data_IF_225594399205
#
_entry.id   IF_225594399205
#
_cell.length_a   1.000
_cell.length_b   1.000
_cell.length_c   1.000
_cell.angle_alpha   90.00
_cell.angle_beta   90.00
_cell.angle_gamma   90.00
#
_symmetry.space_group_name_H-M   'P 1'
#
loop_
_entity.id
_entity.type
_entity.pdbx_description
1 polymer ?
#
# COMPACT_ATOMS: atom_id res chain seq x y z
N UNK A 1 -30.31 -33.73 -17.37
CA UNK A 1 -31.70 -33.80 -17.94
C UNK A 1 -31.54 -34.41 -19.14
N UNK A 2 -32.48 -35.90 -18.92
CA UNK A 2 -32.97 -36.61 -20.34
C UNK A 2 -34.17 -36.30 -20.48
N UNK A 3 -34.78 -36.20 -21.56
CA UNK A 3 -36.10 -36.30 -21.76
C UNK A 3 -36.82 -36.61 -23.43
N UNK A 4 -37.40 -37.14 -23.30
CA UNK A 4 -38.13 -38.27 -24.41
C UNK A 4 -39.17 -37.74 -24.82
N UNK A 5 -39.64 -37.02 -26.51
CA UNK A 5 -40.63 -36.99 -26.90
C UNK A 5 -41.43 -37.99 -27.76
N UNK A 6 -42.25 -38.40 -27.43
CA UNK A 6 -43.37 -39.59 -27.89
C UNK A 6 -44.54 -38.64 -28.86
N UNK A 7 -44.67 -39.22 -30.31
CA UNK A 7 -45.49 -38.66 -30.79
C UNK A 7 -47.09 -40.10 -31.13
N UNK A 8 -47.89 -39.35 -31.28
CA UNK A 8 -49.13 -40.30 -31.71
C UNK A 8 -48.70 -41.42 -32.91
N UNK A 9 -49.65 -42.39 -32.63
CA UNK A 9 -49.80 -43.77 -33.66
C UNK A 9 -49.90 -43.01 -34.92
N UNK A 10 -48.76 -43.74 -35.72
CA UNK A 10 -48.85 -43.27 -37.13
C UNK A 10 -47.87 -42.80 -37.50
N UNK A 11 -46.98 -41.77 -36.42
CA UNK A 11 -46.49 -40.84 -36.92
C UNK A 11 -44.93 -41.77 -36.91
N UNK A 12 -44.22 -41.54 -37.90
CA UNK A 12 -42.35 -42.33 -38.23
C UNK A 12 -41.47 -40.97 -38.12
N UNK A 13 -40.51 -41.26 -38.08
CA UNK A 13 -39.45 -40.33 -38.26
C UNK A 13 -39.37 -39.42 -38.92
N UNK A 14 -39.81 -39.63 -40.83
CA UNK A 14 -39.89 -38.75 -41.86
C UNK A 14 -41.16 -37.98 -41.06
N UNK A 15 -42.26 -38.15 -40.78
CA UNK A 15 -43.17 -36.98 -40.46
C UNK A 15 -43.51 -36.47 -39.34
N UNK A 16 -42.37 -36.56 -38.33
CA UNK A 16 -41.92 -36.38 -37.11
C UNK A 16 -40.96 -35.00 -37.03
N UNK A 17 -40.70 -33.88 -36.65
CA UNK A 17 -39.77 -33.13 -36.17
C UNK A 17 -39.83 -32.90 -34.93
N UNK A 18 -38.62 -32.14 -34.15
CA UNK A 18 -38.43 -31.89 -32.75
C UNK A 18 -37.19 -30.91 -32.58
N UNK A 19 -37.11 -30.11 -31.81
CA UNK A 19 -36.06 -29.06 -31.69
C UNK A 19 -35.92 -28.66 -29.91
N UNK A 20 -35.02 -28.77 -29.60
CA UNK A 20 -34.36 -28.11 -28.32
C UNK A 20 -33.68 -26.82 -28.34
N UNK A 21 -34.68 -25.76 -27.38
CA UNK A 21 -33.91 -24.46 -27.34
C UNK A 21 -33.78 -24.53 -25.63
N UNK A 22 -31.98 -24.23 -25.59
CA UNK A 22 -31.48 -24.63 -24.17
C UNK A 22 -30.21 -23.27 -24.62
N UNK A 23 -29.71 -22.81 -23.52
CA UNK A 23 -28.51 -22.31 -23.53
C UNK A 23 -27.44 -23.00 -22.84
N UNK A 24 -27.67 -24.04 -22.62
CA UNK A 24 -26.73 -25.36 -22.48
C UNK A 24 -26.26 -26.47 -23.77
N UNK A 25 -25.03 -26.70 -23.24
CA UNK A 25 -24.47 -28.02 -24.47
C UNK A 25 -25.78 -29.15 -24.33
N UNK A 26 -25.91 -29.95 -25.29
CA UNK A 26 -27.44 -30.70 -25.48
C UNK A 26 -27.23 -31.47 -26.94
N UNK A 27 -27.41 -32.42 -26.90
CA UNK A 27 -27.74 -33.28 -28.11
C UNK A 27 -29.37 -34.20 -28.19
N UNK A 28 -29.29 -33.95 -29.45
CA UNK A 28 -30.68 -34.60 -29.70
C UNK A 28 -30.80 -35.59 -30.39
N UNK A 29 -31.31 -36.96 -29.83
CA UNK A 29 -31.05 -38.23 -30.91
C UNK A 29 -33.00 -38.61 -31.23
N UNK A 30 -32.99 -39.03 -32.51
CA UNK A 30 -33.99 -39.68 -33.58
C UNK A 30 -33.65 -40.67 -33.36
N UNK A 31 -35.12 -41.61 -32.79
CA UNK A 31 -35.34 -42.81 -32.10
C UNK A 31 -36.03 -43.50 -33.39
N UNK A 32 -35.29 -44.91 -33.61
CA UNK A 32 -36.46 -45.47 -34.70
C UNK A 32 -38.19 -45.86 -34.63
N UNK A 33 -38.34 -45.38 -33.62
CA UNK A 33 -39.91 -45.34 -33.31
C UNK A 33 -40.32 -44.13 -33.94
N UNK A 34 -39.64 -43.34 -33.88
CA UNK A 34 -39.92 -42.20 -34.69
C UNK A 34 -40.13 -41.07 -33.55
N UNK A 35 -39.76 -41.37 -32.36
CA UNK A 35 -39.40 -40.76 -31.05
C UNK A 35 -38.12 -39.71 -30.53
N UNK A 36 -37.84 -38.51 -30.25
CA UNK A 36 -36.33 -37.68 -30.01
C UNK A 36 -36.22 -37.42 -28.67
N UNK A 37 -34.88 -37.69 -28.31
CA UNK A 37 -34.72 -38.10 -26.85
C UNK A 37 -33.57 -36.70 -26.96
N UNK A 38 -33.81 -36.09 -26.10
CA UNK A 38 -32.86 -35.15 -25.46
C UNK A 38 -32.33 -34.94 -24.43
N UNK A 39 -30.66 -34.66 -24.70
CA UNK A 39 -29.82 -34.65 -23.57
C UNK A 39 -29.28 -33.89 -23.19
N UNK A 40 -29.47 -32.72 -21.97
CA UNK A 40 -29.31 -31.13 -21.76
C UNK A 40 -27.69 -31.44 -20.50
N UNK A 41 -26.99 -31.07 -20.84
CA UNK A 41 -25.87 -31.23 -19.55
C UNK A 41 -25.46 -29.86 -19.04
N UNK A 42 -25.13 -29.95 -17.34
CA UNK A 42 -24.95 -28.87 -17.06
C UNK A 42 -26.06 -27.90 -16.45
N UNK A 43 -27.53 -28.52 -16.42
CA UNK A 43 -28.40 -27.04 -16.02
C UNK A 43 -28.53 -26.98 -14.67
N UNK A 44 -28.63 -25.76 -14.22
CA UNK A 44 -28.82 -24.99 -13.23
C UNK A 44 -30.00 -24.25 -13.28
N UNK A 45 -30.29 -24.16 -11.58
CA UNK A 45 -31.50 -23.71 -11.60
C UNK A 45 -31.69 -21.85 -12.34
N UNK A 46 -32.85 -22.06 -12.87
CA UNK A 46 -32.97 -21.07 -13.82
C UNK A 46 -32.98 -21.41 -15.14
N UNK A 47 -31.99 -22.59 -15.64
CA UNK A 47 -32.05 -22.52 -16.92
C UNK A 47 -33.41 -23.05 -17.12
N UNK A 48 -33.72 -22.25 -18.18
CA UNK A 48 -34.82 -23.22 -19.12
C UNK A 48 -35.14 -24.07 -20.27
N UNK A 49 -35.40 -25.20 -20.08
CA UNK A 49 -35.69 -26.18 -21.31
C UNK A 49 -36.93 -25.76 -22.32
N UNK A 50 -36.75 -25.94 -23.71
CA UNK A 50 -38.13 -25.61 -23.84
C UNK A 50 -37.89 -26.37 -25.40
N UNK A 51 -38.61 -27.19 -25.83
CA UNK A 51 -39.17 -28.40 -26.84
C UNK A 51 -40.08 -28.16 -27.67
N UNK A 52 -39.91 -27.82 -29.06
CA UNK A 52 -40.68 -27.57 -29.91
C UNK A 52 -40.81 -28.84 -30.70
N UNK A 53 -42.13 -29.27 -30.79
CA UNK A 53 -42.28 -30.43 -32.03
C UNK A 53 -43.21 -30.56 -32.45
N UNK A 54 -43.57 -31.10 -33.44
CA UNK A 54 -44.26 -30.56 -34.99
C UNK A 54 -44.56 -32.24 -35.96
N UNK A 55 -45.62 -32.70 -35.89
CA UNK A 55 -45.73 -33.70 -36.79
C UNK A 55 -46.65 -33.47 -37.78
N UNK A 56 -46.80 -34.40 -39.05
CA UNK A 56 -47.73 -34.24 -40.14
C UNK A 56 -49.54 -35.19 -39.23
N UNK A 57 -50.30 -34.21 -38.80
CA UNK A 57 -51.11 -34.16 -38.63
C UNK A 57 -52.12 -35.07 -39.73
N UNK A 58 -51.90 -35.55 -40.88
CA UNK A 58 -52.65 -36.35 -41.62
C UNK A 58 -52.04 -37.90 -41.32
N UNK A 59 -51.16 -37.93 -41.00
CA UNK A 59 -50.71 -39.52 -40.82
C UNK A 59 -51.15 -39.63 -39.35
N UNK A 60 -51.13 -38.75 -38.41
CA UNK A 60 -51.62 -39.07 -37.00
C UNK A 60 -52.92 -39.93 -37.04
N UNK A 61 -53.30 -41.31 -36.08
CA UNK A 61 -53.90 -41.99 -35.51
C UNK A 61 -54.49 -41.46 -34.48
N UNK A 62 -56.35 -41.34 -33.93
CA UNK A 62 -56.26 -40.72 -32.91
C UNK A 62 -56.51 -39.64 -32.58
N UNK A 63 -56.56 -38.29 -33.49
CA UNK A 63 -56.23 -36.99 -32.84
C UNK A 63 -58.15 -36.42 -32.86
N UNK A 64 -58.36 -35.97 -32.09
CA UNK A 64 -59.25 -35.29 -31.71
C UNK A 64 -59.42 -33.80 -32.12
N UNK A 65 -58.24 -33.20 -32.57
CA UNK A 65 -58.29 -31.74 -33.15
C UNK A 65 -57.11 -32.00 -34.30
N UNK A 66 -57.42 -31.48 -35.80
CA UNK A 66 -56.41 -31.22 -36.68
C UNK A 66 -56.77 -30.14 -36.74
N UNK A 67 -55.50 -29.13 -36.73
CA UNK A 67 -54.85 -27.51 -37.53
C UNK A 67 -55.64 -27.78 -38.95
N UNK A 68 -55.90 -26.54 -39.49
CA UNK A 68 -55.89 -26.13 -40.54
C UNK A 68 -54.61 -25.55 -41.29
N UNK A 69 -53.86 -25.78 -42.28
CA UNK A 69 -52.80 -25.28 -42.77
C UNK A 69 -51.67 -25.99 -42.68
N UNK A 70 -50.58 -25.80 -43.65
CA UNK A 70 -49.31 -26.34 -43.69
C UNK A 70 -48.53 -25.37 -43.23
N UNK A 71 -48.15 -25.53 -42.04
CA UNK A 71 -46.90 -24.24 -41.42
C UNK A 71 -45.60 -24.58 -41.06
N UNK A 72 -45.36 -26.43 -41.64
CA UNK A 72 -43.89 -27.12 -41.34
C UNK A 72 -42.68 -26.06 -41.94
N UNK A 73 -43.30 -25.29 -43.35
CA UNK A 73 -42.20 -24.75 -43.95
C UNK A 73 -41.68 -23.73 -43.12
N UNK A 74 -42.73 -22.74 -42.45
CA UNK A 74 -42.53 -21.59 -41.82
C UNK A 74 -41.52 -21.99 -40.53
N UNK A 75 -42.00 -23.16 -39.37
CA UNK A 75 -41.53 -23.29 -38.17
C UNK A 75 -40.29 -23.66 -38.81
N UNK A 76 -40.10 -24.73 -39.37
CA UNK A 76 -38.63 -24.88 -39.94
C UNK A 76 -37.46 -24.11 -40.34
N UNK A 77 -38.12 -22.77 -41.13
CA UNK A 77 -37.80 -21.19 -41.25
C UNK A 77 -37.09 -20.67 -40.09
N UNK A 78 -38.27 -20.36 -39.51
CA UNK A 78 -38.06 -19.63 -38.38
C UNK A 78 -37.00 -20.58 -36.75
N UNK A 79 -36.85 -21.78 -36.39
CA UNK A 79 -36.52 -22.68 -35.91
C UNK A 79 -34.42 -22.76 -36.70
N UNK A 80 -34.37 -22.56 -37.88
CA UNK A 80 -33.52 -22.41 -38.78
C UNK A 80 -32.69 -21.05 -38.19
N UNK A 81 -33.62 -19.64 -38.24
CA UNK A 81 -33.35 -18.48 -37.59
C UNK A 81 -32.96 -17.95 -36.13
N UNK A 82 -33.15 -18.71 -35.50
CA UNK A 82 -32.96 -19.11 -34.49
C UNK A 82 -31.51 -19.70 -33.82
N UNK A 83 -31.25 -21.22 -34.36
CA UNK A 83 -30.61 -21.52 -34.14
C UNK A 83 -29.26 -20.76 -34.54
N UNK A 84 -29.20 -20.06 -36.02
CA UNK A 84 -28.38 -19.30 -36.72
C UNK A 84 -28.05 -18.14 -35.78
N UNK A 85 -28.66 -17.32 -34.93
CA UNK A 85 -29.04 -16.40 -34.08
C UNK A 85 -27.96 -17.03 -32.54
N UNK A 86 -28.28 -18.09 -32.23
CA UNK A 86 -27.65 -18.25 -30.96
C UNK A 86 -26.52 -18.78 -31.36
N UNK A 87 -25.98 -19.54 -32.37
CA UNK A 87 -24.39 -19.86 -33.05
C UNK A 87 -23.49 -18.63 -33.53
N UNK A 88 -24.31 -17.23 -33.55
CA UNK A 88 -24.06 -16.07 -33.92
C UNK A 88 -23.38 -15.64 -32.43
N UNK A 89 -24.29 -15.52 -31.70
CA UNK A 89 -23.96 -15.27 -30.22
C UNK A 89 -23.14 -15.77 -29.41
N UNK A 90 -22.71 -17.16 -29.70
CA UNK A 90 -21.61 -18.07 -28.84
C UNK A 90 -20.67 -17.21 -29.69
N UNK A 91 -20.51 -17.55 -31.33
CA UNK A 91 -19.16 -16.58 -32.08
C UNK A 91 -18.67 -15.50 -31.39
N UNK A 92 -19.82 -14.06 -31.02
CA UNK A 92 -19.68 -12.75 -30.77
C UNK A 92 -18.82 -13.30 -29.27
N UNK A 93 -19.95 -13.86 -28.34
CA UNK A 93 -19.01 -14.06 -26.98
C UNK A 93 -17.78 -14.23 -26.66
N UNK A 94 -17.45 -16.02 -28.24
CA UNK A 94 -15.91 -16.45 -28.01
C UNK A 94 -15.09 -15.29 -28.27
N UNK A 95 -15.74 -13.93 -29.26
CA UNK A 95 -14.70 -13.52 -29.85
C UNK A 95 -14.40 -12.17 -29.41
N UNK A 96 -15.10 -11.70 -28.45
CA UNK A 96 -15.16 -11.06 -27.41
C UNK A 96 -14.48 -11.24 -26.63
N UNK A 97 -14.28 -12.47 -25.92
CA UNK A 97 -13.68 -13.02 -24.55
C UNK A 97 -12.04 -13.12 -25.35
N UNK A 98 -11.61 -13.37 -26.62
CA UNK A 98 -10.42 -13.58 -26.98
C UNK A 98 -9.32 -12.14 -26.80
N UNK A 99 -10.87 -11.09 -27.44
CA UNK A 99 -10.02 -9.78 -27.44
C UNK A 99 -10.06 -9.17 -26.27
N UNK A 100 -10.71 -9.35 -25.35
CA UNK A 100 -10.59 -8.70 -23.95
C UNK A 100 -9.14 -9.38 -23.23
N UNK A 101 -8.76 -10.61 -23.37
CA UNK A 101 -7.47 -11.27 -22.68
C UNK A 101 -6.63 -10.92 -23.87
N UNK A 102 -6.33 -10.91 -24.69
CA UNK A 102 -5.75 -9.36 -25.99
C UNK A 102 -4.98 -7.92 -25.56
N UNK A 103 -6.41 -7.60 -25.20
CA UNK A 103 -6.22 -6.25 -24.87
C UNK A 103 -5.91 -5.62 -23.43
N UNK A 104 -6.33 -6.92 -22.66
CA UNK A 104 -5.58 -7.25 -21.04
C UNK A 104 -3.96 -7.33 -20.73
N UNK A 105 -3.83 -8.42 -21.83
CA UNK A 105 -2.20 -8.79 -22.03
C UNK A 105 -1.52 -7.21 -22.90
N UNK A 106 -1.84 -6.58 -23.42
CA UNK A 106 -1.16 -5.91 -24.30
C UNK A 106 -0.97 -4.70 -22.75
N UNK A 107 -1.62 -4.41 -22.61
CA UNK A 107 -2.14 -3.39 -21.40
C UNK A 107 -0.86 -3.86 -20.38
N UNK A 108 -1.35 -4.98 -20.07
CA UNK A 108 -0.02 -5.17 -18.64
C UNK A 108 1.03 -4.87 -19.35
N UNK A 109 1.81 -5.61 -20.50
CA UNK A 109 3.05 -5.13 -20.89
C UNK A 109 3.68 -3.68 -20.86
N UNK A 110 2.06 -3.25 -21.47
CA UNK A 110 2.66 -1.67 -21.71
C UNK A 110 2.82 -0.91 -19.91
N UNK A 111 2.07 -1.24 -19.18
CA UNK A 111 2.18 -0.71 -17.83
C UNK A 111 3.78 -0.82 -17.21
N UNK A 112 4.06 -2.08 -17.70
CA UNK A 112 5.53 -2.69 -16.83
C UNK A 112 6.20 -2.44 -17.68
N UNK A 113 6.23 -1.91 -18.92
CA UNK A 113 7.45 -1.25 -20.11
C UNK A 113 7.51 0.16 -19.40
N UNK A 114 6.32 1.15 -18.90
CA UNK A 114 6.16 2.39 -18.33
C UNK A 114 6.44 2.05 -17.45
N UNK A 115 6.71 1.34 -16.08
CA UNK A 115 6.98 0.99 -14.90
C UNK A 115 8.56 1.03 -15.13
N UNK A 116 9.26 0.21 -15.97
CA UNK A 116 10.96 0.39 -16.05
C UNK A 116 11.38 1.52 -16.18
N UNK A 117 10.44 2.07 -17.84
CA UNK A 117 11.55 3.65 -18.08
C UNK A 117 10.76 4.53 -16.60
N UNK A 118 9.90 4.48 -15.86
CA UNK A 118 10.00 5.18 -15.22
C UNK A 118 11.13 5.35 -14.11
N UNK A 119 11.41 4.16 -13.70
CA UNK A 119 12.56 3.56 -12.69
C UNK A 119 13.99 4.33 -13.16
N UNK A 120 14.25 3.55 -14.86
CA UNK A 120 15.15 3.73 -15.24
C UNK A 120 15.68 5.66 -15.74
N UNK A 121 14.52 6.66 -15.90
CA UNK A 121 14.23 7.51 -16.10
C UNK A 121 14.78 8.52 -14.57
N UNK A 122 14.24 7.98 -13.88
CA UNK A 122 14.28 8.64 -12.39
C UNK A 122 15.99 8.29 -12.05
N UNK A 123 16.13 6.96 -11.85
CA UNK A 123 17.86 6.68 -11.62
C UNK A 123 18.82 7.69 -12.99
N UNK A 124 18.35 7.58 -13.61
CA UNK A 124 18.92 8.61 -14.92
C UNK A 124 19.47 9.92 -14.55
N UNK A 125 18.27 10.85 -13.98
CA UNK A 125 17.96 11.86 -13.81
C UNK A 125 18.87 11.88 -12.01
N UNK A 126 18.54 11.17 -11.18
CA UNK A 126 19.55 11.19 -9.65
C UNK A 126 20.79 11.12 -9.83
N UNK A 127 21.49 10.18 -11.01
CA UNK A 127 22.98 10.42 -11.39
C UNK A 127 23.63 11.33 -11.55
N UNK A 128 24.27 11.87 -10.11
CA UNK A 128 25.21 13.18 -10.27
C UNK A 128 26.28 12.97 -11.43
N UNK A 129 26.25 13.91 -11.93
CA UNK A 129 27.27 14.60 -13.95
C UNK A 129 28.26 15.09 -13.32
N UNK A 130 28.59 15.64 -12.05
CA UNK A 130 29.36 16.74 -11.92
C UNK A 130 30.79 15.77 -12.01
N UNK A 131 31.92 16.93 -11.77
CA UNK A 131 33.67 15.97 -11.58
C UNK A 131 32.91 15.98 -9.70
N UNK A 132 33.46 15.03 -9.40
CA UNK A 132 33.69 14.53 -7.59
C UNK A 132 34.97 15.26 -6.79
N UNK A 133 34.42 16.77 -6.69
CA UNK A 133 35.24 17.25 -5.98
C UNK A 133 35.49 16.93 -4.81
N UNK A 134 36.49 16.77 -3.96
CA UNK A 134 36.45 17.21 -2.42
C UNK A 134 36.00 17.97 -1.98
N UNK A 135 34.56 17.92 -1.33
CA UNK A 135 33.91 19.17 -0.56
C UNK A 135 34.49 18.90 1.43
N UNK A 136 34.99 19.95 1.99
CA UNK A 136 35.02 19.87 3.01
C UNK A 136 34.27 20.80 4.36
N UNK A 137 33.57 21.84 3.51
CA UNK A 137 32.52 22.41 3.72
C UNK A 137 31.15 22.12 4.80
N UNK A 138 31.23 22.60 5.88
CA UNK A 138 29.95 21.89 6.37
C UNK A 138 28.33 21.77 5.17
N UNK A 139 28.00 20.55 4.91
CA UNK A 139 26.56 20.83 4.12
C UNK A 139 25.57 21.54 4.59
N UNK A 140 24.91 22.51 3.62
CA UNK A 140 23.66 23.88 4.25
C UNK A 140 22.16 23.06 4.35
N UNK A 141 22.34 21.73 5.24
CA UNK A 141 21.65 20.81 5.16
C UNK A 141 21.12 20.75 6.58
N UNK A 142 19.82 20.15 7.30
CA UNK A 142 19.96 20.26 8.75
C UNK A 142 20.31 18.74 8.88
N UNK A 143 20.60 18.54 10.38
CA UNK A 143 21.09 17.22 11.03
C UNK A 143 20.27 16.40 10.45
N UNK A 144 19.16 16.43 10.83
CA UNK A 144 17.84 15.27 10.78
C UNK A 144 17.34 15.05 9.13
N UNK A 145 18.07 15.90 8.07
CA UNK A 145 17.36 16.10 6.88
C UNK A 145 19.20 14.87 6.38
N UNK A 146 20.44 15.30 6.98
CA UNK A 146 21.52 14.54 6.51
C UNK A 146 21.07 13.30 7.21
N UNK A 147 20.61 13.18 8.39
CA UNK A 147 20.69 11.22 8.91
C UNK A 147 19.52 10.85 7.91
N UNK A 148 18.77 11.31 7.23
CA UNK A 148 17.57 10.74 7.09
C UNK A 148 17.97 10.67 5.23
N UNK A 149 19.11 11.58 4.69
CA UNK A 149 20.00 10.84 3.55
C UNK A 149 20.54 9.51 3.43
N UNK A 150 21.31 9.71 5.04
CA UNK A 150 22.55 8.13 4.59
C UNK A 150 21.30 7.06 4.54
N UNK A 151 19.56 6.96 4.82
CA UNK A 151 19.50 5.93 4.58
C UNK A 151 19.54 5.66 2.86
N UNK A 152 19.25 6.41 2.32
CA UNK A 152 18.98 6.05 0.96
C UNK A 152 20.38 6.09 0.06
N UNK A 153 21.88 6.45 0.82
CA UNK A 153 23.15 6.04 0.64
C UNK A 153 23.32 4.72 0.76
N UNK A 154 22.70 4.15 2.38
CA UNK A 154 23.01 3.15 2.96
C UNK A 154 21.87 2.34 3.61
N UNK A 155 21.16 1.65 2.36
CA UNK A 155 19.92 0.97 3.34
C UNK A 155 20.14 -0.50 3.88
N UNK A 156 21.68 -0.79 4.30
CA UNK A 156 22.05 -2.01 4.98
C UNK A 156 21.33 -0.98 6.96
N UNK A 157 21.78 -0.07 7.04
CA UNK A 157 21.99 0.35 8.33
C UNK A 157 20.39 0.02 8.71
N UNK A 158 20.15 -0.31 10.09
CA UNK A 158 19.65 -1.50 11.13
C UNK A 158 18.63 -0.22 12.10
N UNK A 159 18.99 0.67 11.83
CA UNK A 159 18.74 1.96 13.42
C UNK A 159 17.27 2.67 12.41
N UNK A 160 16.07 3.09 13.10
CA UNK A 160 15.43 3.34 12.81
C UNK A 160 15.84 4.92 11.98
N UNK A 161 14.88 5.44 11.02
CA UNK A 161 15.19 6.79 10.69
C UNK A 161 15.01 7.82 11.57
N UNK A 162 14.07 7.78 13.05
CA UNK A 162 13.59 8.83 14.02
C UNK A 162 14.91 8.78 14.82
N UNK A 163 15.39 7.64 15.55
CA UNK A 163 16.19 7.34 16.26
C UNK A 163 17.59 8.04 16.01
N UNK A 164 18.06 8.07 14.54
CA UNK A 164 19.05 8.34 13.65
C UNK A 164 18.99 10.23 13.49
N UNK A 165 17.64 10.57 12.95
CA UNK A 165 17.42 12.11 13.12
C UNK A 165 17.23 12.75 14.31
N UNK A 166 16.34 11.90 15.57
CA UNK A 166 16.91 12.28 17.05
C UNK A 166 18.32 12.62 17.28
N UNK A 167 19.33 11.71 17.21
CA UNK A 167 20.48 11.47 17.74
C UNK A 167 21.33 12.98 17.29
N UNK A 168 21.26 12.41 15.45
CA UNK A 168 21.99 13.60 14.72
C UNK A 168 21.14 15.35 15.56
N UNK A 169 20.20 15.71 15.52
CA UNK A 169 19.67 17.02 16.07
C UNK A 169 19.68 17.07 17.23
N UNK A 170 20.11 16.42 18.45
CA UNK A 170 20.69 15.99 19.36
C UNK A 170 22.43 16.52 19.62
N UNK A 171 22.88 15.66 18.76
CA UNK A 171 24.60 16.14 18.89
C UNK A 171 24.88 17.34 18.20
N UNK A 172 23.60 18.04 17.31
CA UNK A 172 23.72 19.39 16.51
C UNK A 172 23.98 20.61 17.69
N UNK A 173 22.67 20.13 18.41
CA UNK A 173 21.84 21.08 19.26
C UNK A 173 23.56 21.30 20.83
N UNK A 174 24.06 20.60 20.85
CA UNK A 174 25.44 19.85 21.86
C UNK A 174 26.55 21.07 21.25
N UNK A 175 26.66 20.84 19.73
CA UNK A 175 27.59 21.76 18.95
C UNK A 175 27.60 23.39 19.39
N UNK A 176 26.18 23.40 19.17
CA UNK A 176 25.59 24.79 18.98
C UNK A 176 25.40 25.43 20.67
N UNK A 177 25.54 24.52 21.70
CA UNK A 177 25.69 24.70 22.80
C UNK A 177 24.20 25.20 23.33
N UNK A 178 23.59 24.62 22.89
CA UNK A 178 22.01 24.83 23.65
C UNK A 178 21.93 23.82 24.54
N UNK A 179 22.89 22.51 23.93
CA UNK A 179 22.31 21.47 25.26
C UNK A 179 23.54 21.03 25.66
N UNK A 180 24.16 20.20 26.84
CA UNK A 180 25.32 19.11 26.90
C UNK A 180 25.38 18.28 27.05
N UNK A 181 25.49 16.97 26.80
CA UNK A 181 25.11 15.75 27.16
C UNK A 181 26.53 14.95 27.49
N UNK A 182 26.18 14.24 28.98
CA UNK A 182 27.26 13.88 30.19
C UNK A 182 27.19 12.79 29.70
N UNK A 183 27.49 11.74 30.59
CA UNK A 183 27.41 10.04 30.73
C UNK A 183 27.19 9.90 32.03
N UNK A 184 26.29 9.23 32.46
CA UNK A 184 25.25 8.60 33.70
C UNK A 184 24.30 8.87 33.92
N UNK A 185 24.09 8.89 35.12
CA UNK A 185 22.74 9.12 35.63
C UNK A 185 22.67 10.75 36.02
N UNK A 186 21.56 11.82 36.13
CA UNK A 186 21.52 13.11 36.41
C UNK A 186 22.02 13.66 37.70
N UNK A 187 21.75 12.05 38.93
CA UNK A 187 21.96 12.48 40.40
C UNK A 187 23.72 12.62 40.44
N UNK A 188 24.28 12.56 39.70
CA UNK A 188 25.47 12.70 39.53
C UNK A 188 26.29 14.06 39.49
N UNK A 189 25.13 15.14 38.84
CA UNK A 189 25.04 16.74 38.21
C UNK A 189 24.77 17.31 39.35
N UNK A 190 23.82 16.43 40.49
CA UNK A 190 22.97 17.68 41.59
C UNK A 190 24.30 18.22 42.05
N UNK A 191 24.13 19.84 42.36
CA UNK A 191 24.25 20.31 43.27
C UNK A 191 25.13 21.32 42.55
N UNK A 192 25.86 20.79 41.08
CA UNK A 192 26.60 21.61 39.99
C UNK A 192 25.88 23.16 39.81
N UNK A 193 26.36 24.14 40.05
CA UNK A 193 25.83 25.33 38.93
C UNK A 193 26.36 25.35 37.92
N UNK A 194 24.94 24.63 37.05
CA UNK A 194 25.54 24.22 35.69
C UNK A 194 25.84 25.79 34.76
N UNK A 195 25.43 26.50 35.17
CA UNK A 195 25.64 28.21 34.47
C UNK A 195 27.04 28.10 34.41
N UNK A 196 28.34 28.09 35.39
CA UNK A 196 29.69 28.38 35.69
C UNK A 196 30.01 27.37 35.32
N UNK A 197 29.96 25.90 34.91
CA UNK A 197 30.48 24.47 34.40
C UNK A 197 30.56 24.62 33.31
N UNK A 198 32.29 24.89 32.83
CA UNK A 198 32.88 24.42 31.91
C UNK A 198 32.66 22.87 31.37
N UNK A 199 32.84 22.50 30.16
CA UNK A 199 32.91 21.17 29.60
C UNK A 199 34.20 20.81 30.27
N UNK A 200 35.30 21.62 30.28
CA UNK A 200 36.65 20.90 31.01
C UNK A 200 36.47 20.75 32.21
N UNK A 201 35.65 21.54 33.31
CA UNK A 201 36.09 21.54 34.42
C UNK A 201 35.23 20.17 34.62
N UNK A 202 33.80 19.87 34.25
CA UNK A 202 32.70 19.12 34.50
C UNK A 202 33.81 17.31 33.78
N UNK A 203 34.45 17.58 33.07
CA UNK A 203 35.17 16.07 32.90
C UNK A 203 36.32 15.83 33.53
N UNK A 204 36.87 16.86 33.90
CA UNK A 204 38.16 16.81 35.09
C UNK A 204 37.56 16.31 36.62
N UNK A 205 35.93 16.58 36.98
CA UNK A 205 35.12 16.18 38.45
C UNK A 205 34.55 15.01 37.25
N UNK A 206 34.28 14.48 36.25
CA UNK A 206 33.94 13.09 36.36
C UNK A 206 35.31 11.94 36.58
N UNK A 207 35.87 12.89 36.13
CA UNK A 207 37.50 12.09 35.76
C UNK A 207 37.75 11.12 37.28
N UNK A 208 37.93 12.56 38.30
CA UNK A 208 38.37 12.56 39.92
C UNK A 208 37.05 11.47 40.44
N UNK A 209 35.68 11.31 40.25
CA UNK A 209 35.23 10.63 40.83
C UNK A 209 34.67 9.18 40.17
N UNK A 210 35.66 8.93 39.37
CA UNK A 210 35.93 7.57 38.34
C UNK A 210 36.31 6.51 39.60
N UNK A 211 36.72 6.72 40.96
CA UNK A 211 36.83 5.73 41.63
C UNK A 211 35.26 5.29 42.27
N UNK A 212 34.42 5.77 41.70
CA UNK A 212 32.61 4.69 42.14
C UNK A 212 32.65 4.32 40.87
N UNK A 213 32.38 3.30 40.89
CA UNK A 213 31.92 2.14 39.62
C UNK A 213 30.92 2.53 39.60
N UNK A 214 30.42 3.74 38.72
CA UNK A 214 29.04 3.77 38.38
C UNK A 214 29.09 2.67 36.90
N UNK A 215 27.83 2.34 36.91
CA UNK A 215 27.46 1.61 35.63
C UNK A 215 27.94 2.19 34.28
N UNK A 216 28.36 2.58 34.36
CA UNK A 216 28.98 3.92 32.62
C UNK A 216 28.39 2.99 31.70
N UNK A 217 27.40 3.74 31.11
CA UNK A 217 26.93 2.91 29.76
C UNK A 217 25.02 2.75 29.78
N UNK A 218 24.64 2.94 30.66
CA UNK A 218 22.95 2.79 31.04
C UNK A 218 22.24 3.45 30.75
N UNK A 219 23.01 5.25 30.88
CA UNK A 219 22.50 6.50 30.60
C UNK A 219 23.27 7.36 30.46
N UNK A 220 22.36 8.41 29.75
CA UNK A 220 23.18 9.71 29.39
C UNK A 220 22.25 10.94 30.10
N UNK A 221 22.61 11.99 30.71
CA UNK A 221 22.29 13.14 31.32
C UNK A 221 22.48 13.94 30.52
N UNK A 222 20.97 14.74 29.92
CA UNK A 222 21.13 16.07 29.46
C UNK A 222 20.78 17.56 30.10
N UNK A 223 21.77 18.25 29.92
CA UNK A 223 21.79 19.36 30.14
C UNK A 223 21.32 20.44 29.35
N UNK A 224 20.10 21.43 29.75
CA UNK A 224 19.93 22.89 29.15
C UNK A 224 20.49 23.79 29.48
N UNK A 225 21.61 24.29 28.15
CA UNK A 225 21.99 25.22 28.93
C UNK A 225 21.82 26.59 29.05
N UNK A 226 21.79 27.83 29.56
CA UNK A 226 21.27 28.90 30.28
C UNK A 226 20.93 29.73 29.20
N UNK A 227 22.01 29.58 27.97
CA UNK A 227 21.70 30.10 26.39
C UNK A 227 20.20 29.91 25.45
N UNK A 228 19.96 28.74 26.24
CA UNK A 228 19.07 28.05 25.42
C UNK A 228 17.68 28.66 26.32
N UNK A 229 17.74 28.52 27.70
CA UNK A 229 16.35 29.39 28.73
C UNK A 229 16.32 30.62 28.45
N UNK A 230 17.37 31.26 28.75
CA UNK A 230 17.08 32.51 29.25
C UNK A 230 16.68 33.44 28.27
N UNK A 231 16.97 32.99 26.83
CA UNK A 231 16.84 33.83 25.34
C UNK A 231 15.73 33.08 25.05
N UNK A 232 14.95 32.54 25.29
CA UNK A 232 13.45 31.85 24.62
C UNK A 232 12.87 33.12 23.57
N UNK A 233 12.83 32.72 22.69
CA UNK A 233 13.12 31.95 21.69
C UNK A 233 14.26 32.41 20.65
N UNK A 234 15.56 32.38 20.86
CA UNK A 234 16.79 32.65 19.67
C UNK A 234 16.96 32.32 19.00
N UNK A 235 16.16 31.08 18.18
CA UNK A 235 16.79 30.27 16.87
C UNK A 235 17.49 31.36 16.21
N UNK A 236 17.18 32.39 15.80
CA UNK A 236 18.09 33.13 15.44
C UNK A 236 19.75 33.28 15.77
N UNK A 237 19.87 32.98 17.32
CA UNK A 237 20.98 33.34 17.30
C UNK A 237 21.83 32.22 17.27
N UNK A 238 21.26 30.94 17.76
CA UNK A 238 21.76 29.74 17.90
C UNK A 238 21.50 29.18 16.55
N UNK A 239 21.21 30.04 15.74
CA UNK A 239 21.19 29.44 14.31
C UNK A 239 20.78 28.45 14.07
N UNK A 240 19.21 28.24 14.91
CA UNK A 240 18.96 26.14 14.58
C UNK A 240 17.87 26.09 13.26
N UNK A 241 17.93 24.90 12.89
CA UNK A 241 16.69 24.92 11.57
C UNK A 241 15.75 24.61 12.51
N UNK A 242 14.52 24.02 11.52
CA UNK A 242 12.67 24.10 11.99
C UNK A 242 13.16 22.72 12.98
N UNK A 243 13.47 21.72 12.91
CA UNK A 243 13.68 20.31 13.56
C UNK A 243 14.45 20.43 14.69
N UNK A 244 15.82 21.33 14.60
CA UNK A 244 16.60 21.42 15.79
C UNK A 244 15.73 22.64 17.30
N UNK A 245 15.09 23.43 16.80
CA UNK A 245 14.27 24.11 17.54
C UNK A 245 12.93 23.75 17.78
N UNK A 246 12.38 22.64 17.45
CA UNK A 246 11.34 21.67 17.32
C UNK A 246 11.63 20.90 19.03
N UNK A 247 13.24 20.03 18.33
CA UNK A 247 14.02 19.17 19.37
C UNK A 247 13.91 20.09 20.73
N UNK A 248 14.52 21.27 21.00
CA UNK A 248 14.70 22.04 21.90
C UNK A 248 14.00 22.27 22.61
N UNK A 249 12.64 23.01 22.18
CA UNK A 249 11.56 22.93 22.56
C UNK A 249 10.49 21.86 23.69
N UNK A 250 10.93 20.50 22.43
CA UNK A 250 10.52 19.41 23.54
C UNK A 250 11.39 18.69 24.72
N UNK A 251 12.80 18.99 24.82
CA UNK A 251 13.63 19.18 25.89
C UNK A 251 13.53 19.83 26.96
N UNK A 252 12.82 21.40 26.03
CA UNK A 252 12.43 22.38 27.53
C UNK A 252 11.19 21.84 28.30
N UNK A 253 10.13 21.72 27.07
CA UNK A 253 9.08 21.00 28.21
C UNK A 253 9.27 19.59 28.85
N UNK A 254 10.15 19.24 28.51
CA UNK A 254 10.92 17.89 29.10
C UNK A 254 11.20 18.39 30.64
N UNK A 255 12.36 18.83 30.68
CA UNK A 255 12.80 19.77 31.89
C UNK A 255 11.68 20.81 32.83
N UNK A 256 10.95 21.07 31.87
CA UNK A 256 9.93 22.02 33.15
C UNK A 256 8.75 20.73 33.65
N UNK A 257 9.09 19.50 33.37
CA UNK A 257 8.06 18.49 33.93
C UNK A 257 8.60 17.91 34.97
N UNK A 258 9.84 17.75 34.74
CA UNK A 258 11.09 16.94 35.49
C UNK A 258 11.20 17.93 36.68
N UNK A 259 11.50 19.36 36.53
CA UNK A 259 11.56 20.24 38.07
C UNK A 259 13.01 20.76 37.47
N UNK A 260 13.62 20.23 36.31
CA UNK A 260 15.51 20.78 36.14
C UNK A 260 15.78 20.38 34.79
N UNK A 261 16.53 21.49 34.83
CA UNK A 261 17.20 21.71 33.58
C UNK A 261 18.09 20.68 33.21
N UNK A 262 18.64 19.97 34.31
CA UNK A 262 19.40 18.34 34.00
C UNK A 262 18.70 17.04 34.49
N UNK A 263 18.39 16.63 33.38
CA UNK A 263 17.59 15.16 33.42
C UNK A 263 18.13 14.55 32.69
N UNK A 264 18.35 13.02 32.68
CA UNK A 264 18.75 11.81 32.61
C UNK A 264 17.75 11.09 31.53
N UNK A 265 18.32 9.97 30.39
CA UNK A 265 17.64 9.45 29.40
C UNK A 265 16.06 8.54 30.15
N UNK A 266 16.33 8.45 31.28
CA UNK A 266 15.50 7.67 32.13
C UNK A 266 14.75 8.22 32.73
N UNK A 267 14.57 9.10 33.23
CA UNK A 267 14.04 10.37 33.63
C UNK A 267 13.47 10.73 32.02
N UNK A 268 13.75 11.21 31.36
CA UNK A 268 12.79 11.80 29.83
C UNK A 268 12.06 10.60 29.52
N UNK A 269 12.28 9.33 29.52
CA UNK A 269 11.17 8.04 29.35
C UNK A 269 10.09 7.75 29.90
N UNK A 270 10.46 8.15 31.28
CA UNK A 270 9.49 7.92 32.26
C UNK A 270 8.14 9.05 32.17
N UNK A 271 9.27 10.37 32.22
CA UNK A 271 8.03 12.05 32.02
C UNK A 271 7.26 11.64 30.32
N UNK A 272 8.03 11.17 29.38
CA UNK A 272 7.61 11.28 28.30
C UNK A 272 5.95 9.32 28.50
N UNK A 273 6.48 8.35 29.18
CA UNK A 273 5.54 7.64 29.51
C UNK A 273 4.42 8.03 30.41
N UNK A 274 4.31 9.15 31.36
CA UNK A 274 3.00 9.50 32.04
C UNK A 274 2.60 11.01 31.36
N UNK A 275 3.15 11.32 30.32
CA UNK A 275 2.83 12.68 29.76
C UNK A 275 1.51 12.33 28.44
N UNK A 276 0.20 12.36 28.70
CA UNK A 276 -1.06 11.89 27.43
C UNK A 276 -0.76 12.93 26.26
N UNK A 277 -0.02 14.27 26.35
CA UNK A 277 0.19 14.71 25.04
C UNK A 277 0.90 15.15 24.57
N UNK A 278 2.00 14.31 25.28
CA UNK A 278 4.11 14.20 24.31
C UNK A 278 3.60 14.07 23.02
N UNK A 279 2.93 12.86 22.58
CA UNK A 279 2.71 12.40 21.09
C UNK A 279 3.22 13.89 20.25
N UNK A 280 2.08 14.78 20.68
CA UNK A 280 2.20 16.28 19.97
C UNK A 280 3.05 16.80 19.89
N UNK A 281 4.00 17.25 20.75
CA UNK A 281 5.20 17.64 20.60
C UNK A 281 6.16 16.84 19.70
N UNK A 282 6.66 15.41 20.26
CA UNK A 282 6.89 14.29 19.54
C UNK A 282 6.51 14.80 17.78
N UNK A 283 5.39 14.54 17.76
CA UNK A 283 4.93 14.97 16.24
C UNK A 283 5.45 16.35 15.47
N UNK A 284 5.80 17.36 16.49
CA UNK A 284 6.23 18.70 16.03
C UNK A 284 7.39 18.58 15.29
N UNK A 285 8.14 17.57 16.54
CA UNK A 285 9.51 17.33 15.69
C UNK A 285 9.76 16.41 14.44
N UNK A 286 9.13 15.76 14.51
CA UNK A 286 8.89 14.49 13.51
C UNK A 286 8.66 15.03 11.97
N UNK A 287 7.46 15.96 12.10
CA UNK A 287 6.48 16.99 11.47
C UNK A 287 8.03 18.17 10.69
N UNK A 288 9.04 18.45 11.43
CA UNK A 288 9.73 19.42 11.05
C UNK A 288 10.62 18.68 10.04
N UNK A 289 11.13 17.30 10.78
CA UNK A 289 12.46 16.68 10.17
C UNK A 289 12.08 16.57 8.73
N UNK A 290 10.53 16.16 8.63
CA UNK A 290 9.67 15.66 7.29
C UNK A 290 9.48 17.00 6.12
N UNK A 291 9.30 18.27 7.00
CA UNK A 291 9.19 19.37 6.33
C UNK A 291 10.78 19.84 5.21
N UNK A 292 11.93 19.84 6.38
CA UNK A 292 12.63 20.23 5.84
C UNK A 292 13.76 19.22 4.57
N UNK A 293 13.13 17.99 5.03
CA UNK A 293 13.65 16.95 3.80
C UNK A 293 13.01 17.09 2.71
N UNK A 294 11.52 17.16 2.64
CA UNK A 294 10.97 17.20 1.76
C UNK A 294 11.49 18.96 1.06
N UNK A 295 11.64 19.71 1.28
CA UNK A 295 12.13 21.45 0.76
C UNK A 295 13.18 20.93 0.10
N UNK A 296 14.34 19.89 0.97
CA UNK A 296 15.65 19.49 0.37
C UNK A 296 15.22 18.74 -1.09
N UNK A 297 14.28 18.46 -0.96
CA UNK A 297 13.94 17.27 -2.07
C UNK A 297 13.12 18.25 -3.60
N UNK A 298 12.57 19.19 -3.16
CA UNK A 298 11.86 19.80 -4.15
C UNK A 298 12.81 20.58 -4.75
N UNK A 299 13.71 21.15 -4.07
CA UNK A 299 14.93 21.94 -4.92
C UNK A 299 15.39 21.56 -6.10
N UNK A 300 15.58 20.34 -6.05
CA UNK A 300 16.27 19.53 -7.23
C UNK A 300 15.36 19.45 -8.56
#
# INVERSE_FOLDING_TARGET
VTGTVHFPNGITGKTSWAWLHTERTSETKRNSDGSYTFTAYNIHNGDYLDVVAAFDAAKAKGIARKGTGNHLKDLKQDEYKQQQRWLDKQRFAARARLVFWIVSIVLGIALCAWGIWAVISSNRRAQYRGSVEYWRDQPGISPASAARLIRVVDPSTRQSDEDRQLTATMLSLAVKKAIAVYPGPSDMYRGIDMSQATPVGLSQMIAADQGKQYAAGITSTIVILPLAIDEAPNAQQLGLSESEDALLNLLIVISQRVGSPVFDLNQMKATCQNWQDGYIELGKFTGACSMEYQRLCATR
#
